data_IF_373810124382
#
_entry.id   IF_373810124382
#
_cell.length_a   1.000
_cell.length_b   1.000
_cell.length_c   1.000
_cell.angle_alpha   90.00
_cell.angle_beta   90.00
_cell.angle_gamma   90.00
#
_symmetry.space_group_name_H-M   'P 1'
#
loop_
_entity.id
_entity.type
_entity.pdbx_description
1 polymer ?
#
# COMPACT_ATOMS: atom_id res chain seq x y z
N UNK A 1 -3.03 49.21 26.95
CA UNK A 1 -1.65 48.00 26.96
C UNK A 1 -1.66 47.14 25.92
N UNK A 2 -0.63 47.48 24.82
CA UNK A 2 -1.17 47.01 23.13
C UNK A 2 -0.97 45.41 23.42
N UNK A 3 -1.38 45.03 22.06
CA UNK A 3 -1.71 43.82 21.43
C UNK A 3 -0.28 43.56 21.32
N UNK A 4 -0.24 42.01 21.82
CA UNK A 4 0.88 41.53 21.53
C UNK A 4 1.28 41.35 20.14
N UNK A 5 2.25 41.97 19.12
CA UNK A 5 2.78 42.30 17.71
C UNK A 5 3.24 40.10 17.66
N UNK A 6 2.58 39.28 17.03
CA UNK A 6 2.91 37.83 16.66
C UNK A 6 3.89 38.30 15.62
N UNK A 7 5.24 37.84 16.10
CA UNK A 7 6.26 38.15 15.41
C UNK A 7 5.60 37.46 14.06
N UNK A 8 6.27 37.63 12.75
CA UNK A 8 6.22 36.20 11.98
C UNK A 8 7.26 35.28 12.18
N UNK A 9 6.94 34.09 12.05
CA UNK A 9 7.70 33.45 12.48
C UNK A 9 8.46 32.57 11.42
N UNK A 10 9.71 32.66 11.22
CA UNK A 10 10.56 32.58 10.34
C UNK A 10 10.17 31.25 8.97
N UNK A 11 10.02 31.27 7.68
CA UNK A 11 9.36 30.19 6.92
C UNK A 11 10.80 29.41 6.68
N UNK A 12 10.62 28.52 7.44
CA UNK A 12 11.87 27.20 7.74
C UNK A 12 11.77 26.54 6.24
N UNK A 13 12.87 26.96 5.46
CA UNK A 13 12.94 26.35 4.45
C UNK A 13 12.10 24.85 4.14
N UNK A 14 11.23 24.76 3.56
CA UNK A 14 10.67 23.47 2.75
C UNK A 14 11.66 22.32 2.66
N UNK A 15 12.50 21.68 3.49
CA UNK A 15 12.84 20.15 3.56
C UNK A 15 12.04 19.01 2.74
N UNK A 16 11.29 19.45 2.17
CA UNK A 16 10.21 18.03 1.69
C UNK A 16 10.51 17.54 0.50
N UNK A 17 11.35 18.53 -0.34
CA UNK A 17 11.85 17.94 -1.78
C UNK A 17 13.30 17.29 -1.94
N UNK A 18 13.56 17.71 -0.54
CA UNK A 18 15.47 16.96 0.15
C UNK A 18 14.68 15.58 0.51
N UNK A 19 13.81 15.61 0.99
CA UNK A 19 13.60 13.97 1.75
C UNK A 19 12.75 13.00 0.64
N UNK A 20 12.08 13.74 -0.11
CA UNK A 20 11.82 12.69 -1.51
C UNK A 20 12.93 12.60 -1.90
N UNK A 21 13.47 13.36 -2.60
CA UNK A 21 14.79 12.90 -3.46
C UNK A 21 15.70 11.88 -2.70
N UNK A 22 15.88 12.22 -1.68
CA UNK A 22 16.65 10.98 -0.54
C UNK A 22 16.33 9.78 -0.18
N UNK A 23 14.87 9.52 -0.93
CA UNK A 23 14.15 8.55 -0.44
C UNK A 23 14.02 7.49 -1.64
N UNK A 24 14.27 8.17 -2.55
CA UNK A 24 14.45 7.67 -4.16
C UNK A 24 15.31 6.32 -3.98
N UNK A 25 15.19 5.07 -4.57
CA UNK A 25 15.77 4.12 -5.48
C UNK A 25 16.94 4.34 -6.64
N UNK A 26 17.80 3.96 -6.26
CA UNK A 26 18.50 4.19 -7.75
C UNK A 26 18.32 3.85 -9.56
N UNK A 27 17.03 2.97 -9.05
CA UNK A 27 15.80 2.85 -10.10
C UNK A 27 15.55 3.45 -10.91
N UNK A 28 14.52 4.79 -9.53
CA UNK A 28 13.90 5.11 -9.75
C UNK A 28 14.53 6.56 -9.81
N UNK A 29 15.72 7.22 -9.42
CA UNK A 29 16.62 8.41 -9.95
C UNK A 29 16.94 7.95 -11.44
N UNK A 30 17.47 6.92 -11.59
CA UNK A 30 17.46 6.36 -13.33
C UNK A 30 16.57 7.08 -13.98
N UNK A 31 15.41 6.67 -13.92
CA UNK A 31 13.97 6.43 -14.40
C UNK A 31 13.72 8.55 -14.33
N UNK A 32 13.96 8.93 -13.65
CA UNK A 32 13.81 10.31 -13.33
C UNK A 32 14.69 11.23 -14.30
N UNK A 33 15.53 10.93 -14.45
CA UNK A 33 16.63 11.72 -15.31
C UNK A 33 16.47 11.34 -16.71
N UNK A 34 16.35 10.05 -17.20
CA UNK A 34 15.38 9.78 -18.51
C UNK A 34 14.38 10.63 -18.37
N UNK A 35 12.89 10.55 -17.69
CA UNK A 35 11.56 11.42 -18.07
C UNK A 35 11.92 12.70 -17.87
N UNK A 36 13.01 13.73 -17.52
CA UNK A 36 13.38 14.98 -17.70
C UNK A 36 14.09 15.03 -19.25
N UNK A 37 14.96 13.94 -19.64
CA UNK A 37 15.56 14.30 -20.87
C UNK A 37 15.02 14.04 -22.11
N UNK A 38 13.99 13.51 -22.00
CA UNK A 38 13.25 13.38 -23.14
C UNK A 38 11.86 14.58 -23.68
N UNK A 39 12.33 15.43 -22.96
CA UNK A 39 11.53 16.86 -22.84
C UNK A 39 12.57 18.29 -22.93
N UNK A 40 13.68 18.22 -24.04
CA UNK A 40 15.03 18.83 -24.74
C UNK A 40 15.49 19.87 -23.98
N UNK A 41 15.45 19.13 -21.83
CA UNK A 41 16.06 19.78 -21.20
C UNK A 41 16.86 19.25 -20.36
N UNK A 42 17.58 18.95 -21.22
CA UNK A 42 19.39 18.08 -20.53
C UNK A 42 19.79 19.31 -19.53
N UNK A 43 19.90 20.89 -20.08
CA UNK A 43 20.38 21.57 -19.35
C UNK A 43 19.46 22.56 -18.85
N UNK A 44 18.14 21.76 -18.24
CA UNK A 44 17.44 22.37 -17.44
C UNK A 44 18.04 22.11 -15.84
N UNK A 45 17.78 23.53 -15.36
CA UNK A 45 18.16 23.68 -14.10
C UNK A 45 17.48 23.01 -12.86
N UNK A 46 16.58 22.08 -13.48
CA UNK A 46 15.85 21.12 -12.91
C UNK A 46 16.63 19.71 -12.17
N UNK A 47 17.47 19.67 -13.11
CA UNK A 47 18.37 18.57 -13.53
C UNK A 47 19.47 18.97 -12.76
N UNK A 48 19.90 20.12 -12.81
CA UNK A 48 21.02 20.12 -11.72
C UNK A 48 20.96 20.43 -9.95
N UNK A 49 19.59 21.12 -10.00
CA UNK A 49 18.98 20.90 -8.73
C UNK A 49 18.77 19.62 -8.13
N UNK A 50 18.00 18.33 -9.02
CA UNK A 50 18.09 17.15 -8.56
C UNK A 50 19.31 16.48 -7.83
N UNK A 51 20.26 16.71 -8.82
CA UNK A 51 21.81 16.11 -8.63
C UNK A 51 22.71 16.95 -7.42
N UNK A 52 22.17 18.18 -7.40
CA UNK A 52 22.62 19.12 -6.26
C UNK A 52 22.26 18.38 -4.79
N UNK A 53 20.72 17.98 -4.95
CA UNK A 53 19.93 17.68 -3.70
C UNK A 53 20.14 16.57 -3.32
N UNK A 54 20.74 15.77 -4.55
CA UNK A 54 20.75 13.96 -4.30
C UNK A 54 22.06 13.76 -3.28
N UNK A 55 23.00 14.89 -3.64
CA UNK A 55 24.80 14.89 -3.64
C UNK A 55 24.80 15.62 -1.78
N UNK A 56 23.95 15.91 -1.51
CA UNK A 56 24.20 17.00 -0.20
C UNK A 56 23.89 15.58 1.14
N UNK A 57 24.52 15.70 2.44
CA UNK A 57 24.54 14.97 2.89
C UNK A 57 23.67 15.45 4.09
N UNK A 58 23.66 16.66 4.32
CA UNK A 58 22.49 17.52 5.27
C UNK A 58 22.11 18.36 4.15
N UNK A 59 20.68 18.81 4.62
CA UNK A 59 20.20 19.85 3.72
C UNK A 59 20.40 21.43 4.25
N UNK A 60 20.68 22.07 3.28
CA UNK A 60 21.44 23.06 3.17
C UNK A 60 20.75 23.46 1.98
N UNK A 61 19.80 24.78 1.90
CA UNK A 61 18.68 25.24 1.16
C UNK A 61 19.73 26.78 0.85
N UNK A 62 20.37 27.48 1.37
CA UNK A 62 21.43 28.18 0.70
C UNK A 62 22.56 27.79 0.27
N UNK A 63 22.98 26.50 0.00
CA UNK A 63 23.86 25.95 -0.54
C UNK A 63 23.53 25.52 -2.35
N UNK A 64 22.42 24.96 -2.01
CA UNK A 64 21.23 24.64 -3.08
C UNK A 64 21.22 26.05 -3.94
N UNK A 65 20.66 27.03 -3.52
CA UNK A 65 20.57 27.99 -3.81
C UNK A 65 21.86 28.91 -4.93
N UNK A 66 23.03 28.49 -4.21
CA UNK A 66 24.02 29.08 -4.68
C UNK A 66 24.52 28.23 -5.50
N UNK A 67 24.61 27.00 -5.67
CA UNK A 67 24.45 25.81 -6.94
C UNK A 67 24.32 26.17 -8.19
N UNK A 68 23.10 26.83 -7.98
CA UNK A 68 22.05 26.69 -9.70
C UNK A 68 22.02 28.41 -9.75
N UNK A 69 22.40 29.36 -9.02
CA UNK A 69 22.51 30.09 -9.75
C UNK A 69 23.50 31.40 -9.52
N UNK A 70 24.62 30.47 -8.56
CA UNK A 70 25.91 31.53 -8.24
C UNK A 70 25.25 32.62 -7.08
N UNK A 71 26.17 33.73 -7.92
CA UNK A 71 26.12 34.84 -7.12
C UNK A 71 25.17 36.16 -7.21
N UNK A 72 24.09 35.23 -8.33
CA UNK A 72 23.21 36.34 -9.00
C UNK A 72 22.40 36.47 -8.30
N UNK A 73 21.87 37.78 -8.21
CA UNK A 73 20.87 38.38 -7.15
C UNK A 73 19.58 37.57 -7.39
N UNK A 74 19.58 36.64 -6.92
CA UNK A 74 18.14 35.97 -7.23
C UNK A 74 16.44 36.01 -6.05
N UNK A 75 15.61 36.49 -6.83
CA UNK A 75 14.56 36.64 -6.45
C UNK A 75 13.71 35.60 -5.54
N UNK A 76 14.03 35.32 -4.04
CA UNK A 76 14.34 34.14 -3.08
C UNK A 76 12.64 33.35 -3.42
N UNK A 77 11.46 33.96 -4.22
CA UNK A 77 10.55 33.42 -5.20
C UNK A 77 10.63 32.63 -6.45
N UNK A 78 11.99 33.04 -7.01
CA UNK A 78 12.25 32.28 -8.05
C UNK A 78 13.03 30.81 -8.07
N UNK A 79 13.63 30.79 -6.60
CA UNK A 79 14.29 29.41 -6.17
C UNK A 79 13.11 29.02 -5.77
N UNK A 80 12.40 29.14 -4.66
CA UNK A 80 10.97 28.65 -3.97
C UNK A 80 10.40 28.10 -5.35
N UNK A 81 9.81 28.16 -6.32
CA UNK A 81 8.98 28.46 -7.45
C UNK A 81 9.57 26.94 -8.09
N UNK A 82 11.42 27.20 -8.63
CA UNK A 82 11.82 26.33 -8.94
C UNK A 82 11.92 24.62 -8.29
N UNK A 83 12.06 24.70 -6.94
CA UNK A 83 11.84 23.29 -6.03
C UNK A 83 10.34 23.38 -6.21
N UNK A 84 9.81 23.63 -5.96
CA UNK A 84 8.10 23.52 -6.06
C UNK A 84 7.75 22.87 -7.61
N UNK A 85 8.05 23.42 -8.86
CA UNK A 85 7.99 22.60 -9.70
C UNK A 85 9.15 21.02 -10.09
N UNK A 86 10.51 21.47 -9.36
CA UNK A 86 10.99 20.09 -9.51
C UNK A 86 10.47 18.99 -8.60
N UNK A 87 9.51 19.56 -7.13
CA UNK A 87 8.67 18.47 -6.61
C UNK A 87 7.56 17.87 -7.59
N UNK A 88 7.10 18.59 -8.30
CA UNK A 88 5.65 18.22 -9.41
C UNK A 88 6.24 17.43 -10.02
N UNK A 89 7.86 17.90 -10.91
CA UNK A 89 8.31 16.62 -11.77
C UNK A 89 8.77 15.38 -11.27
N UNK A 90 9.42 15.34 -10.13
CA UNK A 90 9.77 14.52 -9.49
C UNK A 90 8.22 13.32 -9.62
N UNK A 91 7.59 13.80 -8.97
CA UNK A 91 6.03 13.02 -8.17
C UNK A 91 5.52 12.55 -9.73
N UNK A 92 5.48 13.38 -10.97
CA UNK A 92 4.77 13.11 -11.78
C UNK A 92 6.03 11.77 -12.73
N UNK A 93 7.04 11.88 -12.59
CA UNK A 93 7.66 10.72 -13.09
C UNK A 93 7.91 9.73 -12.11
N UNK A 94 7.65 9.58 -10.96
CA UNK A 94 7.45 8.33 -9.89
C UNK A 94 5.61 7.88 -10.40
N UNK A 95 4.79 8.37 -10.79
CA UNK A 95 3.32 7.89 -11.10
C UNK A 95 3.69 7.69 -12.70
N UNK A 96 4.87 8.01 -13.04
CA UNK A 96 4.91 7.00 -14.66
C UNK A 96 5.66 5.98 -14.32
N UNK A 97 6.45 5.97 -13.35
CA UNK A 97 7.10 4.38 -13.05
C UNK A 97 6.52 3.76 -12.47
N UNK A 98 5.41 4.23 -11.46
CA UNK A 98 4.64 3.08 -10.60
C UNK A 98 3.47 2.40 -12.09
N UNK A 99 2.98 3.35 -13.13
CA UNK A 99 1.99 3.15 -13.56
C UNK A 99 2.38 1.46 -14.86
N UNK A 100 3.76 1.23 -14.59
CA UNK A 100 4.39 -0.24 -15.16
C UNK A 100 3.92 -1.61 -14.19
N UNK A 101 4.13 -1.20 -12.56
CA UNK A 101 4.33 -1.80 -11.42
C UNK A 101 2.51 -2.32 -10.70
N UNK A 102 2.00 -1.44 -10.90
CA UNK A 102 0.63 -0.80 -9.91
C UNK A 102 -0.19 -0.92 -10.60
N UNK A 103 -1.34 -2.04 -10.41
CA UNK A 103 -2.72 -1.89 -11.14
C UNK A 103 -3.41 -0.83 -11.14
N UNK A 104 -3.91 -0.38 -9.90
CA UNK A 104 -4.24 0.96 -9.60
C UNK A 104 -3.97 1.87 -10.73
N UNK A 105 -2.78 2.72 -10.53
CA UNK A 105 -2.00 3.53 -11.82
C UNK A 105 -2.81 2.88 -13.00
N UNK A 106 -2.26 1.54 -13.39
CA UNK A 106 -2.57 0.89 -14.65
C UNK A 106 -4.47 1.70 -14.88
N UNK A 107 -4.56 1.50 -14.18
CA UNK A 107 -6.27 1.14 -14.60
C UNK A 107 -6.82 2.89 -14.46
N UNK A 108 -6.40 3.62 -13.69
CA UNK A 108 -6.78 5.49 -14.04
C UNK A 108 -5.83 5.76 -15.20
N UNK A 109 -4.80 5.56 -15.62
CA UNK A 109 -4.61 5.34 -17.10
C UNK A 109 -5.09 5.16 -17.96
N UNK A 110 -5.68 4.12 -18.30
CA UNK A 110 -6.77 3.55 -18.89
C UNK A 110 -8.30 4.50 -19.03
N UNK A 111 -8.75 4.84 -17.92
CA UNK A 111 -9.78 5.61 -17.89
C UNK A 111 -9.75 7.35 -18.36
N UNK A 112 -8.29 7.53 -17.91
CA UNK A 112 -7.72 9.22 -18.27
C UNK A 112 -8.01 8.88 -19.50
N UNK A 113 -7.24 8.08 -20.60
CA UNK A 113 -7.46 7.77 -21.57
C UNK A 113 -8.80 7.90 -22.26
N UNK A 114 -9.42 6.86 -21.90
CA UNK A 114 -10.91 7.22 -21.93
C UNK A 114 -11.78 8.42 -21.99
N UNK A 115 -11.22 9.19 -21.01
CA UNK A 115 -11.61 10.74 -21.02
C UNK A 115 -11.04 11.71 -22.30
N UNK A 116 -9.87 11.46 -22.34
CA UNK A 116 -8.65 11.80 -23.80
C UNK A 116 -9.46 11.53 -24.81
N UNK A 117 -9.77 10.43 -25.52
CA UNK A 117 -10.37 9.95 -26.47
C UNK A 117 -12.14 10.44 -26.39
N UNK A 118 -12.99 10.44 -25.62
CA UNK A 118 -14.09 10.85 -25.26
C UNK A 118 -14.03 12.38 -25.72
N UNK A 119 -13.12 13.02 -25.80
CA UNK A 119 -13.09 14.70 -25.74
C UNK A 119 -13.15 14.76 -27.19
N UNK A 120 -12.54 14.17 -28.04
CA UNK A 120 -12.21 13.95 -29.32
C UNK A 120 -13.04 13.13 -30.51
N UNK A 121 -14.04 12.79 -29.05
CA UNK A 121 -15.23 11.71 -30.33
C UNK A 121 -14.91 10.51 -30.88
N UNK A 122 -13.28 10.37 -30.25
CA UNK A 122 -12.42 8.94 -30.71
C UNK A 122 -13.05 7.62 -29.67
N UNK A 123 -14.58 7.24 -30.38
CA UNK A 123 -15.31 6.68 -29.40
C UNK A 123 -15.15 4.93 -29.47
N UNK A 124 -15.02 4.62 -30.40
CA UNK A 124 -14.18 3.36 -30.82
C UNK A 124 -13.26 2.88 -30.03
N UNK A 125 -12.19 4.17 -29.99
CA UNK A 125 -10.75 3.87 -28.93
C UNK A 125 -10.93 3.49 -27.81
N UNK A 126 -12.68 4.52 -27.48
CA UNK A 126 -12.79 4.48 -25.96
C UNK A 126 -13.27 3.20 -25.57
N UNK A 127 -13.85 2.20 -26.41
CA UNK A 127 -14.81 1.04 -26.09
C UNK A 127 -13.49 0.00 -26.05
N UNK A 128 -12.30 0.07 -26.84
CA UNK A 128 -10.93 -0.73 -26.72
C UNK A 128 -10.64 -0.53 -25.28
N UNK A 129 -10.18 0.63 -25.11
CA UNK A 129 -9.46 1.25 -23.60
C UNK A 129 -10.29 0.29 -22.31
N UNK A 130 -11.92 0.52 -22.69
CA UNK A 130 -12.68 0.38 -21.68
C UNK A 130 -12.66 -1.27 -21.38
N UNK A 131 -12.59 -1.99 -23.12
CA UNK A 131 -12.47 -3.56 -22.82
C UNK A 131 -11.39 -3.78 -22.07
N UNK A 132 -9.83 -3.25 -22.36
CA UNK A 132 -8.64 -3.89 -21.44
C UNK A 132 -9.01 -3.48 -20.09
N UNK A 133 -9.62 -1.72 -19.69
CA UNK A 133 -10.07 -1.52 -18.15
C UNK A 133 -10.64 -2.80 -17.35
N UNK A 134 -11.60 -3.09 -18.23
CA UNK A 134 -12.87 -4.06 -17.65
C UNK A 134 -11.90 -5.27 -17.28
N UNK A 135 -11.51 -5.70 -18.35
CA UNK A 135 -10.81 -7.06 -17.87
C UNK A 135 -9.58 -6.58 -16.80
N UNK A 136 -9.17 -5.83 -16.30
CA UNK A 136 -8.03 -5.55 -15.41
C UNK A 136 -8.87 -5.66 -14.13
N UNK A 137 -9.75 -4.79 -13.92
CA UNK A 137 -10.46 -3.96 -12.80
C UNK A 137 -11.37 -5.56 -12.44
N UNK A 138 -11.67 -6.57 -13.34
CA UNK A 138 -12.51 -7.56 -12.38
C UNK A 138 -11.33 -8.50 -11.81
N UNK A 139 -10.51 -8.71 -12.64
CA UNK A 139 -9.58 -9.77 -11.85
C UNK A 139 -8.46 -9.37 -10.82
N UNK A 140 -8.49 -8.22 -10.55
CA UNK A 140 -8.13 -7.17 -9.45
C UNK A 140 -9.20 -6.69 -8.51
N UNK A 141 -10.12 -7.16 -8.51
CA UNK A 141 -11.62 -6.51 -8.09
C UNK A 141 -11.47 -5.41 -7.72
N UNK A 142 -10.91 -4.20 -8.21
CA UNK A 142 -11.29 -2.99 -8.53
C UNK A 142 -12.51 -2.27 -8.38
N UNK A 143 -13.46 -2.54 -7.80
CA UNK A 143 -15.56 -2.11 -7.95
C UNK A 143 -15.35 -0.80 -7.87
N UNK A 144 -14.36 -0.15 -7.56
CA UNK A 144 -14.93 1.23 -7.72
C UNK A 144 -14.90 1.98 -9.56
N UNK A 145 -13.52 1.09 -10.25
CA UNK A 145 -13.37 1.60 -11.31
C UNK A 145 -14.04 0.77 -12.47
N UNK A 146 -14.99 -0.87 -12.05
CA UNK A 146 -16.00 -1.42 -12.86
C UNK A 146 -17.21 -0.65 -12.92
N UNK A 147 -17.58 0.28 -11.97
CA UNK A 147 -18.55 1.09 -11.69
C UNK A 147 -18.35 2.31 -12.74
N UNK A 148 -16.73 2.87 -12.97
CA UNK A 148 -16.79 4.06 -13.30
C UNK A 148 -16.90 3.35 -14.78
N UNK A 149 -16.59 2.26 -15.36
CA UNK A 149 -16.51 1.53 -16.34
C UNK A 149 -17.59 1.79 -17.28
N UNK A 150 -18.77 0.76 -16.47
CA UNK A 150 -20.03 0.52 -16.72
C UNK A 150 -20.60 2.02 -17.14
N UNK A 151 -20.58 3.34 -16.21
CA UNK A 151 -20.80 4.73 -16.62
C UNK A 151 -20.73 5.11 -17.71
N UNK A 152 -18.84 5.17 -18.32
CA UNK A 152 -18.57 5.42 -19.83
C UNK A 152 -19.00 4.47 -20.75
N UNK A 153 -19.65 2.89 -20.95
CA UNK A 153 -20.23 2.64 -21.77
C UNK A 153 -21.71 3.45 -21.95
N UNK A 154 -22.34 3.58 -20.80
CA UNK A 154 -22.87 4.57 -21.25
C UNK A 154 -23.44 5.73 -21.81
N UNK A 155 -21.87 6.70 -21.35
CA UNK A 155 -21.85 7.94 -21.75
C UNK A 155 -21.72 7.97 -23.28
N UNK A 156 -20.71 6.95 -23.52
CA UNK A 156 -20.21 6.85 -24.99
C UNK A 156 -21.19 6.66 -26.19
N UNK A 157 -22.15 5.93 -25.75
CA UNK A 157 -23.41 5.07 -26.15
C UNK A 157 -24.80 6.32 -26.46
N UNK A 158 -24.66 7.50 -25.26
CA UNK A 158 -25.27 8.48 -25.27
C UNK A 158 -24.49 9.98 -26.96
N UNK A 159 -23.41 9.35 -26.25
CA UNK A 159 -23.18 11.03 -27.21
C UNK A 159 -22.55 9.87 -28.78
N UNK A 160 -23.16 9.45 -28.87
CA UNK A 160 -22.68 8.67 -30.52
C UNK A 160 -24.38 8.61 -30.59
N UNK A 161 -25.61 8.68 -29.89
CA UNK A 161 -26.49 8.77 -30.36
C UNK A 161 -26.83 6.93 -30.81
N UNK A 162 -26.58 6.50 -29.79
CA UNK A 162 -26.53 5.32 -30.36
C UNK A 162 -27.87 4.39 -29.23
N UNK A 163 -28.87 4.81 -29.72
CA UNK A 163 -30.30 4.66 -28.80
C UNK A 163 -30.45 2.90 -28.57
N UNK A 164 -30.71 2.21 -29.75
CA UNK A 164 -30.45 0.58 -30.06
C UNK A 164 -29.37 0.03 -29.28
N UNK A 165 -28.07 0.25 -29.15
CA UNK A 165 -27.12 -0.31 -28.90
C UNK A 165 -27.71 0.06 -27.16
N UNK A 166 -28.07 1.10 -26.48
CA UNK A 166 -28.47 1.10 -25.50
C UNK A 166 -29.54 0.80 -24.32
N UNK A 167 -30.77 0.54 -25.74
CA UNK A 167 -32.04 0.03 -25.52
C UNK A 167 -31.45 -2.14 -24.85
N UNK A 168 -30.78 -2.10 -25.45
CA UNK A 168 -30.71 -3.72 -25.68
C UNK A 168 -29.46 -4.00 -24.74
N UNK A 169 -28.05 -2.77 -24.16
CA UNK A 169 -27.67 -3.26 -23.33
C UNK A 169 -27.98 -2.87 -21.78
N UNK A 170 -28.61 -1.75 -22.09
CA UNK A 170 -28.76 -0.98 -20.21
C UNK A 170 -29.56 -1.78 -19.36
N UNK A 171 -30.10 -3.00 -19.62
CA UNK A 171 -30.42 -4.01 -18.40
C UNK A 171 -29.50 -4.69 -17.78
N UNK A 172 -28.39 -5.00 -19.05
CA UNK A 172 -27.24 -5.90 -18.19
C UNK A 172 -26.17 -5.06 -17.78
N UNK A 173 -26.07 -3.54 -17.95
CA UNK A 173 -24.97 -2.68 -17.33
C UNK A 173 -26.13 -2.29 -15.93
N UNK A 174 -27.22 -2.01 -16.06
CA UNK A 174 -27.81 -1.95 -14.40
C UNK A 174 -27.40 -3.07 -13.35
N UNK A 175 -27.66 -4.48 -13.90
CA UNK A 175 -27.64 -5.50 -13.49
C UNK A 175 -25.96 -5.38 -13.18
N UNK A 176 -25.15 -5.31 -13.55
CA UNK A 176 -23.47 -5.08 -13.11
C UNK A 176 -23.17 -4.37 -12.36
N UNK A 177 -23.86 -2.88 -12.74
CA UNK A 177 -23.73 -2.35 -11.59
C UNK A 177 -24.22 -2.10 -9.94
N UNK A 178 -25.20 -3.10 -10.36
CA UNK A 178 -25.57 -3.22 -8.53
C UNK A 178 -24.90 -4.63 -8.43
N UNK A 179 -24.45 -5.22 -8.66
CA UNK A 179 -23.37 -6.29 -8.59
C UNK A 179 -22.42 -6.04 -7.98
N UNK A 180 -21.54 -5.14 -8.70
CA UNK A 180 -20.36 -4.30 -8.63
C UNK A 180 -20.50 -3.36 -7.11
N UNK A 181 -21.89 -2.86 -7.15
CA UNK A 181 -22.04 -1.79 -5.97
C UNK A 181 -22.06 -2.97 -4.82
N UNK A 182 -22.58 -4.04 -4.40
CA UNK A 182 -23.10 -4.36 -3.55
C UNK A 182 -21.57 -5.52 -3.44
N UNK A 183 -20.69 -5.86 -3.93
CA UNK A 183 -19.28 -6.06 -3.35
C UNK A 183 -18.84 -5.26 -3.01
N UNK A 184 -18.54 -4.02 -3.89
CA UNK A 184 -17.89 -2.73 -2.68
C UNK A 184 -18.70 -2.45 -1.79
N UNK A 185 -20.17 -2.39 -1.44
CA UNK A 185 -20.50 -2.12 -0.04
C UNK A 185 -20.07 -3.77 1.05
N UNK A 186 -20.19 -4.43 0.75
CA UNK A 186 -19.77 -5.39 1.30
C UNK A 186 -18.28 -5.58 1.54
N UNK A 187 -17.50 -5.50 0.51
CA UNK A 187 -15.99 -5.43 1.03
C UNK A 187 -15.93 -4.32 2.31
N UNK A 188 -16.58 -2.94 1.90
CA UNK A 188 -16.29 -1.79 3.12
C UNK A 188 -17.03 -1.99 4.45
N UNK A 189 -17.97 -2.90 4.51
CA UNK A 189 -18.22 -3.26 5.57
C UNK A 189 -17.45 -4.29 6.10
N UNK A 190 -16.64 -5.26 5.35
CA UNK A 190 -16.14 -6.01 6.05
C UNK A 190 -14.52 -4.64 6.82
N UNK A 191 -14.08 -4.30 5.99
CA UNK A 191 -12.97 -3.38 6.22
C UNK A 191 -13.10 -2.33 7.29
N UNK A 192 -14.48 -1.98 7.68
CA UNK A 192 -14.52 -1.15 8.99
C UNK A 192 -14.98 -2.12 10.03
N UNK A 193 -15.37 -3.36 10.06
CA UNK A 193 -15.46 -4.38 10.81
C UNK A 193 -13.78 -4.78 11.47
N UNK A 194 -12.92 -5.14 10.22
CA UNK A 194 -11.69 -5.11 10.91
C UNK A 194 -11.05 -3.94 11.57
N UNK A 195 -11.36 -2.64 11.30
CA UNK A 195 -10.48 -1.74 11.53
C UNK A 195 -11.10 -1.57 13.32
N UNK A 196 -12.60 -1.76 13.51
CA UNK A 196 -13.38 -1.68 15.08
C UNK A 196 -12.71 -2.96 15.84
N UNK A 197 -12.57 -4.09 15.18
CA UNK A 197 -11.62 -5.16 15.87
C UNK A 197 -9.94 -4.31 16.12
N UNK A 198 -9.71 -3.94 15.26
CA UNK A 198 -8.25 -3.30 15.89
C UNK A 198 -7.91 -2.30 16.85
N UNK A 199 -8.82 -1.56 16.46
CA UNK A 199 -9.51 -0.11 17.43
C UNK A 199 -9.59 -1.03 19.36
N UNK A 200 -9.97 -1.91 18.99
CA UNK A 200 -10.40 -2.61 20.50
C UNK A 200 -9.48 -3.20 20.80
N UNK A 201 -8.56 -4.08 20.27
CA UNK A 201 -7.00 -4.40 21.04
C UNK A 201 -5.83 -3.02 21.02
N UNK A 202 -5.94 -2.22 20.65
CA UNK A 202 -5.42 -0.75 21.09
C UNK A 202 -5.58 0.02 22.06
N UNK A 203 -6.82 -0.17 22.72
CA UNK A 203 -7.64 0.49 23.79
C UNK A 203 -7.02 -0.06 24.86
N UNK A 204 -6.59 -1.17 25.46
CA UNK A 204 -6.84 -1.86 26.23
C UNK A 204 -5.75 -2.64 26.31
N UNK A 205 -4.67 -2.33 27.63
CA UNK A 205 -3.27 -2.93 27.78
C UNK A 205 -4.00 -4.52 28.43
N UNK A 206 -4.11 -5.42 27.78
CA UNK A 206 -4.15 -6.56 28.74
C UNK A 206 -5.60 -7.29 27.94
N UNK A 207 -5.23 -8.42 27.30
CA UNK A 207 -6.66 -9.38 27.13
C UNK A 207 -8.12 -9.32 28.41
N UNK A 208 -8.48 -8.12 28.49
CA UNK A 208 -9.76 -8.15 30.01
C UNK A 208 -10.71 -8.99 29.73
N UNK A 209 -11.56 -9.38 30.46
CA UNK A 209 -13.13 -9.60 29.95
C UNK A 209 -13.79 -8.74 29.32
N UNK A 210 -13.83 -7.31 29.93
CA UNK A 210 -14.60 -6.04 29.01
C UNK A 210 -14.05 -6.33 27.56
N UNK A 211 -12.89 -6.07 26.65
CA UNK A 211 -12.40 -6.02 25.73
C UNK A 211 -12.74 -7.87 24.99
N UNK A 212 -12.39 -8.86 25.42
CA UNK A 212 -13.03 -9.81 24.92
C UNK A 212 -14.58 -9.44 24.60
N UNK A 213 -15.68 -9.72 25.46
CA UNK A 213 -17.02 -8.93 25.35
C UNK A 213 -17.78 -8.05 24.33
N UNK A 214 -16.64 -7.48 24.57
CA UNK A 214 -16.66 -6.40 23.16
C UNK A 214 -16.08 -6.80 21.80
N UNK A 215 -15.09 -7.62 21.85
CA UNK A 215 -14.74 -8.61 20.37
C UNK A 215 -15.22 -9.29 20.36
N UNK A 216 -16.35 -10.09 21.31
CA UNK A 216 -16.94 -11.11 20.94
C UNK A 216 -18.47 -10.42 20.32
N UNK A 217 -19.16 -9.38 20.46
CA UNK A 217 -19.77 -8.36 20.52
C UNK A 217 -20.21 -8.21 18.58
N UNK A 218 -18.57 -8.08 18.51
CA UNK A 218 -18.16 -7.85 17.25
C UNK A 218 -18.48 -9.00 15.61
N UNK A 219 -18.12 -9.78 16.57
CA UNK A 219 -18.32 -11.23 16.51
C UNK A 219 -19.74 -11.85 15.90
N UNK A 220 -20.73 -11.25 16.51
CA UNK A 220 -22.20 -11.49 16.11
C UNK A 220 -22.79 -10.73 15.10
N UNK A 221 -21.77 -10.09 14.51
CA UNK A 221 -22.35 -9.14 13.15
C UNK A 221 -23.00 -10.04 11.91
N UNK A 222 -23.48 -10.20 11.28
CA UNK A 222 -24.05 -10.94 10.03
C UNK A 222 -23.08 -11.26 9.11
N UNK A 223 -22.67 -10.66 8.83
CA UNK A 223 -21.18 -11.11 8.20
C UNK A 223 -20.22 -11.74 8.54
N UNK A 224 -20.00 -11.74 10.08
CA UNK A 224 -18.73 -12.53 10.65
C UNK A 224 -19.51 -14.25 10.92
N UNK A 225 -21.02 -14.19 10.83
CA UNK A 225 -21.20 -15.87 10.85
C UNK A 225 -21.34 -16.77 9.71
N UNK A 226 -20.94 -16.44 8.47
CA UNK A 226 -20.63 -17.12 7.41
C UNK A 226 -19.32 -16.81 6.48
N UNK A 227 -18.58 -17.56 6.18
CA UNK A 227 -17.69 -17.09 4.96
C UNK A 227 -18.51 -16.80 3.67
N UNK A 228 -18.98 -17.73 3.44
CA UNK A 228 -19.93 -17.05 2.08
C UNK A 228 -20.98 -15.83 2.08
N UNK A 229 -21.23 -15.41 3.25
CA UNK A 229 -21.80 -13.72 3.12
C UNK A 229 -20.31 -12.69 2.46
N UNK A 230 -19.08 -13.26 2.82
CA UNK A 230 -18.18 -12.24 1.49
C UNK A 230 -17.77 -12.41 0.27
N UNK A 231 -18.43 -11.58 -0.54
CA UNK A 231 -18.69 -11.80 -1.97
C UNK A 231 -17.57 -11.78 -2.81
N UNK A 232 -16.68 -11.75 -2.31
CA UNK A 232 -14.99 -11.35 -2.96
C UNK A 232 -14.33 -11.71 -2.50
N UNK A 233 -13.22 -11.74 -2.84
CA UNK A 233 -11.71 -12.49 -2.59
C UNK A 233 -11.42 -11.58 -1.53
N UNK A 234 -10.97 -10.56 -1.56
CA UNK A 234 -10.56 -9.39 -0.84
C UNK A 234 -11.85 -8.93 0.11
N UNK A 235 -12.95 -9.73 0.27
CA UNK A 235 -13.92 -9.84 1.78
C UNK A 235 -13.84 -11.28 2.37
N UNK A 236 -13.54 -11.82 1.51
CA UNK A 236 -12.98 -13.15 2.33
C UNK A 236 -11.41 -13.23 3.24
N UNK A 237 -10.64 -12.73 2.54
CA UNK A 237 -9.26 -12.54 3.12
C UNK A 237 -9.74 -11.45 4.36
N UNK A 238 -10.72 -10.49 4.15
CA UNK A 238 -10.72 -9.73 5.68
C UNK A 238 -11.62 -10.40 6.44
N UNK A 239 -12.44 -10.81 6.40
CA UNK A 239 -13.31 -11.98 6.91
C UNK A 239 -12.28 -12.66 8.31
N UNK A 240 -11.46 -13.51 7.31
CA UNK A 240 -10.19 -14.49 8.20
C UNK A 240 -9.30 -13.52 8.75
N UNK A 241 -9.20 -12.30 9.00
CA UNK A 241 -8.53 -11.87 9.16
C UNK A 241 -8.86 -11.23 10.44
N UNK A 242 -10.40 -10.57 10.65
CA UNK A 242 -10.98 -10.04 11.80
C UNK A 242 -11.11 -11.49 12.65
N UNK A 243 -11.67 -12.89 12.48
CA UNK A 243 -11.41 -14.11 12.71
C UNK A 243 -10.03 -14.04 13.41
N UNK A 244 -8.42 -14.34 13.22
CA UNK A 244 -7.42 -14.10 13.41
C UNK A 244 -7.26 -13.09 14.31
N UNK A 245 -7.39 -11.79 14.22
CA UNK A 245 -7.07 -11.01 15.50
C UNK A 245 -8.25 -11.41 16.59
N UNK A 246 -9.62 -12.20 16.85
CA UNK A 246 -10.70 -12.50 17.81
C UNK A 246 -10.19 -13.74 18.29
N UNK A 247 -9.45 -14.35 17.33
CA UNK A 247 -9.18 -16.23 18.08
C UNK A 247 -7.89 -16.10 18.65
N UNK A 248 -6.92 -14.89 18.55
CA UNK A 248 -5.44 -14.95 18.97
C UNK A 248 -5.98 -14.32 20.78
N UNK A 249 -6.91 -13.52 20.66
CA UNK A 249 -6.86 -12.35 21.36
C UNK A 249 -7.89 -13.61 22.72
N UNK A 250 -9.06 -14.32 21.95
CA UNK A 250 -9.68 -15.43 23.22
C UNK A 250 -8.64 -16.26 23.20
N UNK A 251 -7.28 -16.61 22.93
CA UNK A 251 -6.57 -17.85 23.45
C UNK A 251 -7.07 -18.79 22.73
N UNK A 252 -7.89 -19.02 21.43
CA UNK A 252 -8.16 -20.10 20.91
C UNK A 252 -7.41 -20.44 19.97
N UNK A 253 -5.97 -20.85 20.55
CA UNK A 253 -5.21 -21.19 19.24
C UNK A 253 -5.57 -22.09 18.35
N UNK A 254 -5.54 -23.54 18.56
CA UNK A 254 -6.25 -24.22 18.07
C UNK A 254 -6.77 -23.36 16.62
N UNK A 255 -8.06 -22.87 17.02
CA UNK A 255 -8.58 -22.19 15.75
C UNK A 255 -7.91 -21.27 15.37
N UNK A 256 -7.28 -20.40 15.80
CA UNK A 256 -6.44 -19.24 15.09
C UNK A 256 -5.62 -20.05 14.14
N UNK A 257 -4.97 -21.38 14.88
CA UNK A 257 -4.07 -22.02 13.69
C UNK A 257 -4.53 -22.34 12.63
N UNK A 258 -5.68 -23.29 12.52
CA UNK A 258 -6.74 -23.57 11.24
C UNK A 258 -7.07 -22.33 10.64
N UNK A 259 -7.77 -21.02 11.36
CA UNK A 259 -7.89 -20.04 10.36
C UNK A 259 -6.64 -19.21 9.48
N UNK A 260 -5.75 -19.23 10.55
CA UNK A 260 -4.58 -18.27 9.81
C UNK A 260 -3.73 -19.16 8.28
N UNK A 261 -3.74 -20.59 9.31
CA UNK A 261 -3.02 -21.44 7.86
C UNK A 261 -4.00 -21.72 6.66
N UNK A 262 -5.69 -21.19 6.62
CA UNK A 262 -6.76 -20.80 5.75
C UNK A 262 -6.06 -20.19 4.86
N UNK A 263 -6.17 -18.22 5.68
CA UNK A 263 -6.18 -17.31 5.05
C UNK A 263 -5.04 -17.48 4.02
N UNK A 264 -3.54 -18.22 4.67
CA UNK A 264 -2.38 -18.30 4.15
C UNK A 264 -2.84 -19.05 2.62
N UNK A 265 -3.49 -20.32 2.56
CA UNK A 265 -3.48 -21.13 1.26
C UNK A 265 -4.74 -19.81 0.66
N UNK A 266 -6.09 -19.30 1.22
CA UNK A 266 -6.90 -18.37 0.52
C UNK A 266 -5.50 -17.79 -0.67
N UNK A 267 -4.69 -16.94 0.20
CA UNK A 267 -3.69 -15.42 -0.53
C UNK A 267 -2.90 -16.61 -1.53
N UNK A 268 -2.62 -17.57 -1.16
CA UNK A 268 -1.85 -17.94 -2.12
C UNK A 268 -2.65 -18.80 -3.48
N UNK A 269 -3.89 -19.05 -2.95
CA UNK A 269 -4.35 -19.55 -4.25
C UNK A 269 -4.81 -18.57 -5.56
N UNK A 270 -4.55 -17.48 -4.72
CA UNK A 270 -4.47 -15.87 -5.87
C UNK A 270 -3.50 -15.11 -5.79
N UNK A 271 -2.26 -15.23 -6.63
CA UNK A 271 -1.21 -15.17 -6.74
C UNK A 271 -1.44 -13.34 -7.38
N UNK A 272 -2.02 -13.16 -8.25
CA UNK A 272 -1.62 -12.12 -8.94
C UNK A 272 -2.45 -10.74 -7.93
N UNK A 273 -3.77 -11.23 -7.05
CA UNK A 273 -3.84 -10.11 -5.90
C UNK A 273 -2.96 -10.02 -4.87
N UNK A 274 -2.51 -11.30 -4.52
CA UNK A 274 -1.19 -11.20 -4.03
C UNK A 274 -0.10 -10.15 -3.65
N UNK A 275 0.63 -10.31 -5.11
CA UNK A 275 1.47 -9.34 -5.07
C UNK A 275 0.92 -7.73 -5.71
N UNK A 276 -0.37 -7.59 -5.35
CA UNK A 276 -0.27 -5.80 -5.82
C UNK A 276 -0.46 -5.04 -4.17
N UNK A 277 -0.96 -6.59 -2.52
CA UNK A 277 -0.54 -6.32 -1.55
C UNK A 277 0.35 -7.04 -0.91
N UNK A 278 1.63 -7.33 -0.90
CA UNK A 278 2.47 -7.74 -0.16
C UNK A 278 2.14 -8.01 1.76
N UNK A 279 2.13 -6.43 1.78
CA UNK A 279 1.94 -6.05 3.12
C UNK A 279 1.19 -6.76 3.97
N UNK A 280 -0.01 -7.15 3.53
CA UNK A 280 -1.42 -7.97 4.13
C UNK A 280 -0.58 -9.53 3.98
N UNK A 281 0.13 -9.98 3.40
CA UNK A 281 0.54 -11.28 3.32
C UNK A 281 1.67 -12.07 4.07
N UNK A 282 2.67 -10.99 4.43
CA UNK A 282 3.48 -10.87 5.39
C UNK A 282 3.02 -10.86 6.39
N UNK A 283 2.02 -10.07 7.15
CA UNK A 283 0.94 -10.40 8.20
C UNK A 283 0.46 -11.38 8.02
N UNK A 284 -0.29 -11.95 7.61
CA UNK A 284 -0.69 -13.61 7.16
C UNK A 284 0.26 -14.46 7.44
N UNK A 285 1.49 -14.68 7.10
CA UNK A 285 2.22 -15.79 7.61
C UNK A 285 3.17 -15.34 9.22
N UNK A 286 3.02 -13.54 9.36
CA UNK A 286 3.15 -14.04 10.84
C UNK A 286 2.65 -14.13 11.81
N UNK A 287 1.07 -14.15 11.37
CA UNK A 287 0.20 -14.55 12.29
C UNK A 287 0.26 -16.23 12.47
N UNK A 288 0.21 -16.60 11.01
CA UNK A 288 0.85 -18.65 11.39
C UNK A 288 1.45 -18.56 11.68
N UNK A 289 2.83 -18.40 11.61
CA UNK A 289 4.14 -18.79 12.49
C UNK A 289 3.74 -18.64 14.04
N UNK A 290 3.08 -17.89 14.28
CA UNK A 290 2.26 -17.26 16.02
C UNK A 290 2.03 -18.45 16.05
N UNK A 291 1.02 -18.44 15.22
CA UNK A 291 0.14 -19.67 15.79
C UNK A 291 0.59 -21.24 16.21
N UNK A 292 1.49 -21.37 15.42
CA UNK A 292 2.34 -22.84 14.96
C UNK A 292 2.90 -22.73 16.01
N UNK A 293 3.63 -21.61 16.51
CA UNK A 293 4.67 -21.52 17.93
C UNK A 293 4.09 -21.94 19.24
N UNK A 294 2.72 -21.60 18.86
CA UNK A 294 2.06 -21.78 20.12
C UNK A 294 1.48 -23.00 20.76
N UNK A 295 1.40 -23.85 19.39
CA UNK A 295 1.21 -25.32 19.14
C UNK A 295 2.52 -25.93 19.36
N UNK A 296 3.34 -25.59 19.41
CA UNK A 296 4.84 -26.26 19.71
C UNK A 296 5.57 -27.48 17.96
N UNK A 297 4.33 -26.63 16.63
CA UNK A 297 4.37 -26.71 15.57
C UNK A 297 5.88 -26.40 15.25
N UNK A 298 6.82 -26.44 15.66
CA UNK A 298 8.45 -25.73 14.95
C UNK A 298 9.00 -26.05 13.48
N UNK A 299 8.60 -27.36 13.12
CA UNK A 299 8.33 -27.58 11.51
C UNK A 299 7.80 -26.86 10.62
N UNK A 300 6.86 -26.54 11.18
CA UNK A 300 5.62 -25.47 10.41
C UNK A 300 6.14 -24.09 10.74
N UNK A 301 6.78 -23.56 11.59
CA UNK A 301 7.30 -22.56 12.20
C UNK A 301 8.72 -22.09 10.76
N UNK A 302 9.79 -23.29 11.04
CA UNK A 302 10.46 -22.83 9.91
C UNK A 302 10.34 -23.07 8.72
N UNK A 303 9.22 -23.73 8.15
CA UNK A 303 9.34 -23.56 6.87
C UNK A 303 8.40 -21.92 6.59
N UNK A 304 7.42 -21.99 7.37
CA UNK A 304 7.13 -20.21 7.00
C UNK A 304 7.42 -19.28 7.57
N UNK A 305 8.52 -19.11 8.28
CA UNK A 305 9.93 -18.25 8.46
C UNK A 305 10.43 -18.15 6.99
N UNK A 306 10.88 -19.57 6.24
CA UNK A 306 11.48 -19.49 4.93
C UNK A 306 10.59 -18.72 3.73
N UNK A 307 9.27 -18.93 4.28
CA UNK A 307 8.45 -18.48 3.11
C UNK A 307 8.51 -16.86 3.60
N UNK A 308 8.01 -16.28 4.90
CA UNK A 308 8.73 -15.15 4.67
C UNK A 308 9.71 -13.94 4.28
N UNK A 309 10.78 -14.84 4.74
CA UNK A 309 12.09 -14.37 3.98
C UNK A 309 11.78 -14.06 2.46
N UNK A 310 11.39 -15.26 1.89
CA UNK A 310 10.99 -15.28 -0.18
C UNK A 310 10.04 -14.44 -0.46
N UNK A 311 9.27 -13.64 0.32
CA UNK A 311 8.72 -12.37 0.11
C UNK A 311 9.49 -11.24 -0.84
N UNK A 312 9.10 -10.80 -1.57
CA UNK A 312 9.46 -9.43 -2.59
C UNK A 312 8.49 -8.72 -2.17
N UNK A 313 9.46 -7.29 -1.66
CA UNK A 313 8.54 -6.35 -0.72
C UNK A 313 8.73 -5.74 -1.92
N UNK A 314 7.31 -4.68 -1.38
CA UNK A 314 6.36 -3.76 -2.75
C UNK A 314 7.43 -2.08 -2.05
N UNK A 315 7.50 -2.14 -0.93
CA UNK A 315 7.69 -1.03 -0.10
C UNK A 315 9.23 -1.21 0.77
N UNK A 316 9.81 -0.19 1.30
CA UNK A 316 10.80 0.01 2.43
C UNK A 316 10.29 -0.71 3.69
N UNK A 317 8.92 -0.43 4.17
CA UNK A 317 8.09 -0.60 4.94
C UNK A 317 8.27 -2.45 5.20
N UNK A 318 7.88 -3.09 4.15
CA UNK A 318 7.64 -4.38 3.87
C UNK A 318 8.99 -4.46 3.87
N UNK A 319 9.42 -4.34 3.59
CA UNK A 319 11.53 -5.00 3.63
C UNK A 319 11.33 -4.66 5.12
N UNK A 320 11.42 -3.64 5.64
CA UNK A 320 11.72 -3.82 7.20
C UNK A 320 10.90 -4.14 7.95
N UNK A 321 9.57 -4.73 7.48
CA UNK A 321 8.31 -5.47 8.37
C UNK A 321 9.19 -7.27 7.74
N UNK A 322 9.18 -7.90 7.03
CA UNK A 322 9.77 -8.91 6.89
C UNK A 322 10.92 -9.20 7.32
N UNK A 323 11.97 -8.23 7.82
CA UNK A 323 13.17 -8.29 8.32
C UNK A 323 12.97 -8.56 10.11
N UNK A 324 11.99 -7.69 10.39
CA UNK A 324 11.52 -7.37 12.31
C UNK A 324 10.86 -9.17 12.30
N UNK A 325 9.63 -9.35 11.68
CA UNK A 325 8.97 -10.07 11.86
C UNK A 325 9.88 -11.51 11.69
N UNK A 326 10.47 -11.69 10.73
CA UNK A 326 11.79 -12.91 10.31
C UNK A 326 12.05 -13.43 12.23
N UNK A 327 13.04 -12.08 12.01
CA UNK A 327 13.94 -12.21 13.54
C UNK A 327 13.42 -12.56 14.93
N UNK A 328 12.27 -11.86 15.04
CA UNK A 328 11.61 -11.80 16.04
C UNK A 328 11.15 -13.11 16.76
N UNK A 329 10.40 -13.92 15.34
CA UNK A 329 10.08 -15.51 15.77
C UNK A 329 11.25 -16.36 15.10
N UNK A 330 11.90 -15.83 14.83
CA UNK A 330 13.41 -17.19 14.47
C UNK A 330 14.02 -17.05 16.10
N UNK A 331 14.02 -15.83 16.63
CA UNK A 331 14.13 -15.76 18.35
C UNK A 331 13.47 -16.42 18.81
N UNK A 332 12.27 -16.41 18.94
CA UNK A 332 11.49 -16.77 19.71
C UNK A 332 11.65 -18.51 19.36
N UNK A 333 11.68 -18.92 18.21
CA UNK A 333 11.73 -20.27 17.56
C UNK A 333 12.97 -21.22 18.32
N UNK A 334 13.87 -20.26 18.73
CA UNK A 334 15.34 -20.83 19.15
C UNK A 334 15.14 -20.68 20.56
N UNK A 335 14.72 -19.66 21.06
CA UNK A 335 14.39 -20.09 22.65
C UNK A 335 13.48 -20.82 22.56
N UNK A 336 12.49 -21.09 22.42
CA UNK A 336 11.61 -22.04 22.77
C UNK A 336 12.10 -23.68 22.18
N UNK A 337 13.02 -24.18 21.37
CA UNK A 337 13.30 -25.52 20.74
C UNK A 337 14.81 -25.40 22.00
N UNK A 338 15.23 -24.41 22.17
CA UNK A 338 16.84 -24.25 23.37
C UNK A 338 17.97 -24.23 22.36
N UNK A 339 18.14 -24.21 20.32
CA UNK A 339 18.63 -23.89 20.05
C UNK A 339 19.84 -22.61 20.21
N UNK A 340 20.21 -22.59 20.95
CA UNK A 340 20.82 -21.24 21.38
C UNK A 340 21.73 -21.00 20.46
N UNK A 341 22.51 -22.29 19.67
CA UNK A 341 24.02 -21.81 18.77
C UNK A 341 22.96 -21.05 17.87
N UNK A 342 21.99 -21.57 16.98
CA UNK A 342 21.16 -21.01 16.25
C UNK A 342 20.64 -19.53 15.91
N UNK A 343 20.31 -19.56 17.55
CA UNK A 343 19.74 -18.04 18.23
C UNK A 343 20.88 -17.12 17.84
N UNK A 344 22.04 -17.69 18.43
CA UNK A 344 23.55 -16.70 18.50
C UNK A 344 23.66 -16.13 16.93
N UNK A 345 23.77 -17.60 15.79
CA UNK A 345 23.97 -17.10 14.51
C UNK A 345 23.01 -15.66 13.88
N UNK A 346 21.43 -16.40 14.09
CA UNK A 346 20.52 -15.12 13.53
C UNK A 346 20.37 -13.94 14.24
N UNK A 347 21.04 -13.74 15.94
CA UNK A 347 21.30 -12.56 16.05
C UNK A 347 22.75 -11.79 15.44
N UNK A 348 23.31 -12.32 14.74
CA UNK A 348 24.82 -11.94 14.38
C UNK A 348 24.46 -11.15 12.62
N UNK A 349 23.23 -12.02 12.39
CA UNK A 349 22.85 -11.85 10.84
C UNK A 349 22.49 -10.69 10.69
N UNK A 350 21.25 -10.80 12.06
CA UNK A 350 20.24 -9.24 12.42
C UNK A 350 21.16 -8.17 12.28
N UNK A 351 22.03 -8.18 13.53
CA UNK A 351 22.80 -6.82 13.59
C UNK A 351 23.49 -6.54 12.26
N UNK A 352 24.16 -7.37 11.44
CA UNK A 352 24.49 -6.50 10.36
C UNK A 352 23.71 -6.10 9.21
N UNK A 353 22.79 -6.71 8.92
CA UNK A 353 21.45 -6.31 8.09
C UNK A 353 20.98 -5.27 8.72
N UNK A 354 20.47 -5.06 10.12
CA UNK A 354 20.04 -3.51 10.42
C UNK A 354 20.75 -2.37 10.16
N UNK A 355 21.65 -2.46 10.01
CA UNK A 355 22.80 -1.48 9.34
C UNK A 355 22.16 -0.76 8.03
N UNK A 356 21.49 -1.25 7.45
CA UNK A 356 21.17 -0.74 5.99
C UNK A 356 19.40 -0.44 6.36
N UNK A 357 18.91 -0.76 7.25
CA UNK A 357 17.74 0.50 7.94
C UNK A 357 17.88 1.74 8.50
N UNK A 358 16.95 2.44 8.18
CA UNK A 358 16.64 3.78 8.92
C UNK A 358 16.25 3.45 10.47
N UNK A 359 16.81 3.94 11.70
CA UNK A 359 16.53 2.95 13.07
C UNK A 359 15.23 3.68 13.56
N UNK A 360 14.97 4.61 12.89
CA UNK A 360 13.47 5.17 12.78
C UNK A 360 12.25 4.25 12.38
N UNK A 361 12.85 2.48 11.29
CA UNK A 361 12.03 2.37 11.08
C UNK A 361 11.60 0.97 12.47
N UNK A 362 12.65 0.94 12.92
CA UNK A 362 12.49 0.16 14.03
C UNK A 362 11.73 0.39 15.28
N UNK A 363 11.75 1.67 15.74
CA UNK A 363 10.57 2.20 16.83
C UNK A 363 9.46 2.42 16.61
N UNK A 364 8.58 2.34 15.60
CA UNK A 364 7.10 1.70 15.42
C UNK A 364 6.47 0.33 16.19
N UNK A 365 5.73 1.39 17.01
CA UNK A 365 5.02 -0.06 17.57
C UNK A 365 4.34 -1.00 17.14
N UNK A 366 4.24 -2.05 16.57
CA UNK A 366 3.52 -2.99 15.79
C UNK A 366 2.44 -3.47 15.64
N UNK A 367 1.53 -2.76 14.99
CA UNK A 367 -0.08 -3.43 15.46
C UNK A 367 -0.31 -4.99 14.84
N UNK A 368 0.47 -5.87 15.15
CA UNK A 368 0.65 -7.42 15.25
C UNK A 368 1.02 -7.80 16.55
N UNK A 369 0.10 -8.70 16.72
CA UNK A 369 -0.23 -9.87 17.47
C UNK A 369 1.41 -10.55 18.20
N UNK A 370 1.86 -9.87 19.20
CA UNK A 370 2.80 -9.99 19.67
C UNK A 370 2.76 -11.08 20.83
#
# INVERSE_FOLDING_TARGET
MPISHTEPMPKTPSDKLYKLIKSLSSAEKRYFKLFINSKDASNSKYLQLFDAIYAQEEFDDEALRLEIYGNEPVESRKFSELKAYLYQLVLKSLESYDEKSSIDYRLKGYLLGVRTLFRRSFFDDCKDLLYKAKKVATEYEHFTSLIEILEWEKRIAYAQTDIAWLDRELRRISEEEAHWANCLSNFVAYRNLFFNMLLNVRKEVSRSPEQLAQMRKLMEHPLMQDESQALSFSARVMYHRINSIYLFTASEFEAFYQSSKRLVELMESHPRLLKEDVSEYISALNNHIISCGRLQRYGEVEQTLEKLKAVKPLTKDDEAKIHRQYYQNKFRLCISSGDFAEGKKALEEHLREAEKFDQAQFSKSNFYLQ
#
